data_IF_679302263186
#
_entry.id   IF_679302263186
#
_cell.length_a   1.000
_cell.length_b   1.000
_cell.length_c   1.000
_cell.angle_alpha   90.00
_cell.angle_beta   90.00
_cell.angle_gamma   90.00
#
_symmetry.space_group_name_H-M   'P 1'
#
loop_
_entity.id
_entity.type
_entity.pdbx_description
1 polymer ?
#
# COMPACT_ATOMS: atom_id res chain seq x y z
N UNK A 1 -4.82 42.52 -16.26
CA UNK A 1 -5.46 42.51 -15.47
C UNK A 1 -4.60 42.12 -13.98
N UNK A 2 -4.18 43.21 -12.98
CA UNK A 2 -3.62 42.73 -11.44
C UNK A 2 -4.34 41.77 -10.71
N UNK A 3 -3.67 40.35 -10.58
CA UNK A 3 -4.36 39.75 -9.40
C UNK A 3 -4.78 40.20 -7.92
N UNK A 4 -5.69 40.06 -7.35
CA UNK A 4 -5.63 40.60 -5.94
C UNK A 4 -5.34 40.07 -5.27
N UNK A 5 -4.55 40.78 -3.69
CA UNK A 5 -3.59 40.11 -2.95
C UNK A 5 -4.33 38.59 -2.38
N UNK A 6 -5.37 38.95 -2.06
CA UNK A 6 -6.56 37.56 -1.94
C UNK A 6 -5.99 36.27 -2.58
N UNK A 7 -5.63 36.83 -4.31
CA UNK A 7 -5.66 35.26 -4.85
C UNK A 7 -3.80 34.93 -5.25
N UNK A 8 -3.51 36.04 -5.09
CA UNK A 8 -1.57 35.93 -4.81
C UNK A 8 -1.61 34.83 -3.68
N UNK A 9 -2.26 35.51 -2.65
CA UNK A 9 -2.40 34.24 -1.23
C UNK A 9 -2.21 32.57 -1.78
N UNK A 10 -4.09 32.96 -2.34
CA UNK A 10 -4.55 31.58 -2.76
C UNK A 10 -3.19 31.14 -3.31
N UNK A 11 -2.63 31.01 -4.40
CA UNK A 11 -1.64 31.05 -5.36
C UNK A 11 -0.24 30.39 -4.25
N UNK A 12 -0.03 31.54 -4.04
CA UNK A 12 1.33 30.90 -2.62
C UNK A 12 0.72 29.36 -2.14
N UNK A 13 -0.35 29.64 -1.54
CA UNK A 13 -0.58 28.44 -0.17
C UNK A 13 -1.07 27.33 -1.52
N UNK A 14 -1.35 27.05 -2.60
CA UNK A 14 -1.46 26.33 -3.16
C UNK A 14 0.02 25.81 -4.20
N UNK A 15 0.92 26.42 -4.23
CA UNK A 15 2.00 26.19 -3.91
C UNK A 15 2.97 25.18 -3.53
N UNK A 16 3.04 26.06 -2.18
CA UNK A 16 3.68 25.78 -1.03
C UNK A 16 2.89 24.29 -0.32
N UNK A 17 1.58 23.84 -0.63
CA UNK A 17 0.67 22.57 -0.77
C UNK A 17 1.58 21.61 -1.57
N UNK A 18 2.20 22.33 -3.18
CA UNK A 18 2.45 21.17 -3.99
C UNK A 18 4.88 20.89 -3.31
N UNK A 19 5.12 22.12 -2.59
CA UNK A 19 6.34 22.16 -2.81
C UNK A 19 6.34 21.08 -1.19
N UNK A 20 5.88 21.45 -0.39
CA UNK A 20 6.04 20.86 1.10
C UNK A 20 4.88 19.26 1.40
N UNK A 21 5.04 18.23 0.61
CA UNK A 21 4.55 16.97 1.20
C UNK A 21 3.84 17.13 2.48
N UNK A 22 2.66 17.43 3.77
CA UNK A 22 2.95 17.23 4.91
C UNK A 22 1.78 15.88 5.24
N UNK A 23 1.55 15.17 6.01
CA UNK A 23 1.06 14.00 6.87
C UNK A 23 -0.10 14.70 6.96
N UNK A 24 -1.49 14.70 6.50
CA UNK A 24 -2.38 14.93 7.28
C UNK A 24 -3.24 14.46 8.08
N UNK A 25 -3.20 13.12 8.13
CA UNK A 25 -4.16 12.26 9.13
C UNK A 25 -3.14 11.19 9.15
N UNK A 26 -3.45 10.68 10.27
CA UNK A 26 -1.96 9.37 11.05
C UNK A 26 -3.39 8.56 11.84
N UNK A 27 -2.66 7.42 11.93
CA UNK A 27 -3.99 6.16 12.74
C UNK A 27 -3.13 5.20 12.78
N UNK A 28 -4.41 4.22 13.51
CA UNK A 28 -4.69 2.86 13.39
C UNK A 28 -5.53 2.10 12.98
N UNK A 29 -5.96 0.86 12.20
CA UNK A 29 -6.68 0.37 11.56
C UNK A 29 -6.68 -1.40 12.03
N UNK A 30 -7.08 -2.18 12.89
CA UNK A 30 -6.81 -3.45 12.94
C UNK A 30 -5.04 -3.20 12.96
N UNK A 31 -4.68 -3.98 11.67
CA UNK A 31 -2.98 -4.44 11.72
C UNK A 31 -2.19 -3.42 11.33
N UNK A 32 -3.24 -2.42 10.87
CA UNK A 32 -2.67 -1.72 10.18
C UNK A 32 -2.22 -0.15 10.54
N UNK A 33 -0.98 0.55 10.83
CA UNK A 33 -1.11 1.74 10.94
C UNK A 33 -0.65 2.69 9.42
N UNK A 34 -1.34 4.22 9.61
CA UNK A 34 -1.51 4.17 8.76
C UNK A 34 -0.41 5.75 8.77
N UNK A 35 -0.55 6.79 7.38
CA UNK A 35 -0.21 7.74 6.90
C UNK A 35 -0.89 8.42 6.02
N UNK A 36 -2.21 9.59 5.84
CA UNK A 36 -2.16 10.41 4.86
C UNK A 36 -1.91 11.35 4.17
N UNK A 37 -0.88 12.01 3.19
CA UNK A 37 -0.47 12.94 2.79
C UNK A 37 -1.23 13.81 1.69
N UNK A 38 -0.56 15.42 2.42
CA UNK A 38 -1.41 15.92 1.70
C UNK A 38 -1.62 16.49 -0.21
N UNK A 39 -0.65 15.55 -0.58
CA UNK A 39 -0.49 15.28 -1.83
C UNK A 39 -1.42 14.73 -2.22
N UNK A 40 -2.24 13.57 -1.61
CA UNK A 40 -3.00 12.71 -1.85
C UNK A 40 -2.44 11.05 -1.64
N UNK A 41 -0.70 10.73 -1.39
CA UNK A 41 -0.40 9.93 -0.91
C UNK A 41 -0.50 9.17 0.04
N UNK A 42 -1.46 8.14 0.32
CA UNK A 42 -1.34 6.85 1.42
C UNK A 42 -0.35 6.09 1.66
N UNK A 43 0.16 5.45 2.79
CA UNK A 43 0.84 4.57 3.27
C UNK A 43 0.10 3.42 4.40
N UNK A 44 0.09 2.36 3.90
CA UNK A 44 -0.13 1.78 5.11
C UNK A 44 0.91 0.72 5.60
N UNK A 45 1.37 0.39 7.09
CA UNK A 45 2.10 -0.54 7.56
C UNK A 45 2.09 -1.43 8.26
N UNK A 46 1.45 -2.77 7.77
CA UNK A 46 0.82 -3.97 9.07
C UNK A 46 1.82 -4.71 9.28
N UNK A 47 1.78 -5.66 10.23
CA UNK A 47 2.29 -6.87 10.77
C UNK A 47 1.33 -7.86 10.92
N UNK A 48 1.11 -8.96 9.94
CA UNK A 48 0.68 -9.90 9.86
C UNK A 48 0.86 -11.01 10.35
N UNK A 49 0.47 -12.02 11.53
CA UNK A 49 0.89 -13.29 11.53
C UNK A 49 -0.18 -14.20 10.89
N UNK A 50 0.51 -15.55 10.20
CA UNK A 50 0.09 -16.52 9.83
C UNK A 50 0.11 -17.25 10.79
N UNK A 51 -1.08 -18.04 11.55
CA UNK A 51 -1.00 -18.97 12.57
C UNK A 51 -0.34 -20.26 12.16
N UNK A 52 0.44 -21.10 12.59
CA UNK A 52 1.05 -22.65 12.26
C UNK A 52 0.01 -23.33 11.73
N UNK A 53 0.23 -24.04 11.32
CA UNK A 53 -1.17 -25.01 9.73
C UNK A 53 -0.08 -25.71 8.57
N UNK A 54 -0.72 -26.68 8.27
CA UNK A 54 -0.21 -27.37 7.04
C UNK A 54 -0.83 -26.24 5.88
N UNK A 55 0.80 -26.39 5.05
CA UNK A 55 0.88 -26.32 4.02
C UNK A 55 0.33 -27.33 2.63
N UNK A 56 -0.38 -26.78 1.63
CA UNK A 56 -0.23 -28.02 0.39
C UNK A 56 0.98 -27.88 -0.47
N UNK A 57 1.17 -29.24 -0.56
CA UNK A 57 2.52 -29.45 -1.70
C UNK A 57 2.11 -29.38 -3.31
N UNK A 58 3.21 -28.24 -3.60
CA UNK A 58 3.18 -27.86 -5.23
C UNK A 58 4.95 -28.18 -5.87
N UNK A 59 4.74 -29.53 -6.34
CA UNK A 59 6.09 -30.21 -6.83
C UNK A 59 6.76 -30.59 -5.72
N UNK A 60 8.22 -29.58 -5.48
CA UNK A 60 9.20 -29.43 -4.74
C UNK A 60 8.46 -28.94 -3.43
N UNK A 61 7.57 -28.45 -2.84
CA UNK A 61 7.80 -27.18 -2.38
C UNK A 61 6.34 -27.06 -1.64
N UNK A 62 5.74 -26.27 -0.69
CA UNK A 62 4.64 -26.14 -0.20
C UNK A 62 4.44 -24.78 -0.03
N UNK A 63 3.47 -24.81 0.15
CA UNK A 63 2.58 -23.33 -0.09
C UNK A 63 1.22 -23.15 0.60
N UNK A 64 0.51 -22.17 1.06
CA UNK A 64 -0.51 -21.85 1.99
C UNK A 64 -0.78 -19.69 0.83
N UNK A 65 -1.68 -20.03 0.88
CA UNK A 65 -2.81 -18.36 0.51
C UNK A 65 -3.47 -18.05 1.77
N UNK A 66 -3.04 -16.81 1.70
CA UNK A 66 -4.00 -15.61 2.51
C UNK A 66 -4.65 -14.96 1.54
N UNK A 67 -6.04 -15.10 1.55
CA UNK A 67 -6.96 -14.14 0.95
C UNK A 67 -7.40 -13.23 1.92
N UNK A 68 -7.91 -12.32 0.91
CA UNK A 68 -8.64 -11.11 1.78
C UNK A 68 -8.27 -10.54 2.94
N UNK A 69 -6.42 -10.03 3.28
CA UNK A 69 -5.81 -9.44 4.07
C UNK A 69 -6.57 -8.05 3.83
N UNK A 70 -7.66 -7.42 4.72
CA UNK A 70 -8.88 -6.07 4.07
C UNK A 70 -7.32 -4.87 4.83
N UNK A 71 -7.72 -4.17 3.81
CA UNK A 71 -7.56 -2.78 4.40
C UNK A 71 -8.20 -1.24 5.03
N UNK A 72 -8.06 -0.96 5.80
CA UNK A 72 -9.02 0.07 6.54
C UNK A 72 -9.98 0.09 5.35
N UNK A 73 -11.16 0.54 5.61
CA UNK A 73 -12.53 0.67 4.52
C UNK A 73 -12.44 2.19 3.99
N UNK A 74 -12.66 2.05 2.60
CA UNK A 74 -12.24 3.38 1.87
C UNK A 74 -10.84 3.88 1.90
N UNK A 75 -9.74 3.64 2.16
CA UNK A 75 -8.68 3.84 2.50
C UNK A 75 -8.30 4.41 1.46
N UNK A 76 -8.37 3.77 0.23
CA UNK A 76 -7.57 3.74 -1.16
C UNK A 76 -8.61 4.27 -1.79
N UNK A 77 -8.66 5.50 -2.89
CA UNK A 77 -9.28 6.00 -3.80
C UNK A 77 -9.50 5.49 -4.63
N UNK A 78 -7.84 4.29 -5.16
CA UNK A 78 -7.88 3.22 -6.46
C UNK A 78 -7.18 2.14 -5.66
N UNK A 79 -7.18 1.33 -6.66
CA UNK A 79 -6.02 -0.10 -6.63
C UNK A 79 -4.26 0.45 -6.26
N UNK A 80 -3.77 0.16 -4.97
CA UNK A 80 -2.62 0.61 -4.55
C UNK A 80 -1.75 0.04 -5.76
N UNK A 81 -0.72 1.24 -5.67
CA UNK A 81 0.46 0.74 -6.70
C UNK A 81 1.77 0.42 -6.72
N UNK A 82 1.75 0.18 -5.11
CA UNK A 82 3.01 -0.46 -4.35
C UNK A 82 2.72 -1.51 -3.24
N UNK A 83 3.21 -2.63 -3.56
CA UNK A 83 3.36 -3.19 -2.00
C UNK A 83 4.39 -4.15 -1.85
N UNK A 84 5.07 -3.99 -0.88
CA UNK A 84 6.66 -4.57 -0.59
C UNK A 84 6.15 -5.56 1.12
N UNK A 85 6.85 -6.51 1.33
CA UNK A 85 6.67 -7.61 2.44
C UNK A 85 7.93 -8.27 2.59
N UNK A 86 7.95 -7.94 3.79
CA UNK A 86 9.21 -8.73 4.51
C UNK A 86 8.58 -9.68 5.79
N UNK A 87 9.30 -11.18 5.77
CA UNK A 87 9.12 -12.49 5.85
C UNK A 87 9.85 -12.07 7.38
N UNK A 88 9.32 -12.11 8.71
CA UNK A 88 10.04 -12.20 9.62
C UNK A 88 9.88 -13.82 10.38
N UNK A 89 11.09 -15.07 10.01
CA UNK A 89 10.97 -16.29 10.43
C UNK A 89 12.22 -17.14 10.64
N UNK A 90 12.01 -18.01 11.69
CA UNK A 90 12.96 -18.76 11.86
C UNK A 90 13.08 -19.94 10.90
N UNK A 91 12.86 -20.42 10.42
CA UNK A 91 12.34 -21.15 9.17
C UNK A 91 11.41 -21.07 7.88
N UNK A 92 12.25 -20.46 7.13
CA UNK A 92 11.55 -20.85 5.10
C UNK A 92 10.73 -20.20 4.84
N UNK A 93 10.48 -18.76 5.00
CA UNK A 93 9.12 -18.62 3.75
C UNK A 93 9.90 -17.67 2.78
N UNK A 94 9.16 -17.83 1.28
CA UNK A 94 9.44 -16.66 0.19
C UNK A 94 8.16 -15.99 -0.02
N UNK A 95 8.22 -14.97 -0.51
CA UNK A 95 6.84 -14.43 -1.36
C UNK A 95 6.54 -15.00 -2.41
N UNK A 96 5.47 -15.89 -3.29
CA UNK A 96 5.26 -16.77 -4.26
C UNK A 96 4.91 -15.61 -5.30
N UNK A 97 4.39 -14.54 -4.78
CA UNK A 97 3.18 -13.76 -5.78
C UNK A 97 2.48 -12.98 -4.51
N UNK A 98 1.48 -12.06 -5.33
CA UNK A 98 0.69 -11.15 -4.63
C UNK A 98 -0.51 -10.67 -5.55
N UNK A 99 -1.73 -10.43 -5.50
CA UNK A 99 -2.25 -9.94 -5.76
C UNK A 99 -3.01 -8.46 -5.23
N UNK A 100 -3.24 -7.76 -5.53
CA UNK A 100 -3.98 -6.23 -4.45
C UNK A 100 -4.81 -5.55 -5.50
N UNK A 101 -6.38 -5.82 -4.64
CA UNK A 101 -6.99 -4.85 -4.82
C UNK A 101 -7.19 -3.01 -4.04
N UNK A 102 -8.40 -2.16 -4.27
CA UNK A 102 -8.87 -1.54 -3.99
C UNK A 102 -8.84 -1.57 -2.45
N UNK A 103 -9.54 -2.53 -1.78
CA UNK A 103 -9.69 -3.03 -0.55
C UNK A 103 -9.09 -3.95 0.25
N UNK A 104 -8.02 -5.37 -0.09
CA UNK A 104 -7.52 -6.02 0.07
C UNK A 104 -6.19 -6.35 -0.44
N UNK A 105 -4.84 -6.93 0.36
CA UNK A 105 -4.12 -7.63 -0.55
C UNK A 105 -4.24 -9.34 -0.26
N UNK A 106 -3.87 -9.88 -1.17
CA UNK A 106 -3.92 -11.72 -1.16
C UNK A 106 -2.46 -11.82 -1.42
N UNK A 107 -2.04 -12.81 -1.23
CA UNK A 107 -0.65 -13.68 -0.99
C UNK A 107 -0.39 -14.36 -0.32
N UNK A 108 0.52 -15.31 -1.62
CA UNK A 108 0.99 -16.73 -1.19
C UNK A 108 2.43 -16.72 -0.66
N UNK A 109 2.61 -17.58 0.14
CA UNK A 109 3.57 -17.72 1.03
C UNK A 109 4.40 -19.57 0.43
N UNK A 110 5.50 -19.64 0.11
CA UNK A 110 6.29 -21.55 -0.27
C UNK A 110 7.01 -21.16 1.09
N UNK A 111 6.80 -22.57 1.39
CA UNK A 111 7.68 -23.51 2.44
C UNK A 111 8.11 -24.67 1.70
N UNK A 112 9.38 -25.13 2.18
CA UNK A 112 9.95 -26.51 2.01
C UNK A 112 9.67 -27.22 3.09
N UNK A 113 8.89 -27.51 4.12
CA UNK A 113 8.31 -28.22 5.04
C UNK A 113 6.71 -27.81 4.81
N UNK A 114 6.20 -29.08 4.95
CA UNK A 114 4.71 -29.10 4.94
C UNK A 114 4.14 -28.47 5.91
N UNK A 115 4.65 -28.79 7.41
CA UNK A 115 4.25 -28.19 8.49
C UNK A 115 5.10 -27.00 8.90
N UNK A 116 3.97 -25.88 8.88
CA UNK A 116 4.37 -24.23 9.50
C UNK A 116 4.50 -24.10 11.18
N UNK A 117 5.56 -23.54 11.02
CA UNK A 117 5.69 -23.11 12.41
C UNK A 117 4.40 -21.67 12.08
N UNK A 118 3.97 -20.80 12.78
CA UNK A 118 3.56 -19.16 12.38
C UNK A 118 4.56 -18.39 12.02
N UNK A 119 4.14 -17.31 11.13
CA UNK A 119 4.56 -16.51 10.31
C UNK A 119 4.10 -15.35 10.24
N UNK A 120 5.62 -14.34 10.76
CA UNK A 120 5.08 -13.22 10.61
C UNK A 120 5.38 -12.12 9.33
N UNK A 121 4.76 -11.34 8.77
CA UNK A 121 4.92 -10.25 7.54
C UNK A 121 5.06 -9.50 8.02
N UNK A 122 5.78 -8.14 7.62
CA UNK A 122 5.78 -6.57 7.60
C UNK A 122 5.57 -6.46 6.33
N UNK A 123 4.38 -5.61 6.01
CA UNK A 123 3.62 -5.44 4.93
C UNK A 123 4.38 -3.31 5.09
N UNK A 124 4.83 -3.17 3.64
CA UNK A 124 4.02 -1.24 3.54
C UNK A 124 3.41 -1.85 1.61
N UNK A 125 2.24 -0.72 1.90
CA UNK A 125 1.69 -1.21 1.47
C UNK A 125 0.95 0.76 0.64
N UNK A 126 1.57 1.44 -0.56
CA UNK A 126 1.42 3.00 -1.24
C UNK A 126 0.49 2.51 -2.30
N UNK A 127 -0.44 3.48 -2.30
CA UNK A 127 -1.50 4.06 -2.79
C UNK A 127 -2.11 5.46 -2.86
N UNK A 128 -2.96 5.79 -3.14
CA UNK A 128 -3.88 7.15 -2.90
C UNK A 128 -5.07 7.08 -2.43
N UNK A 129 -5.68 8.01 -1.29
CA UNK A 129 -6.32 8.05 -0.79
C UNK A 129 -7.20 9.16 -1.07
N UNK A 130 -6.97 10.31 -2.25
CA UNK A 130 -8.05 10.59 -2.68
C UNK A 130 -7.63 10.39 -4.19
N UNK A 131 -8.56 10.78 -5.11
CA UNK A 131 -8.26 11.22 -6.62
C UNK A 131 -8.20 12.21 -6.61
N UNK A 132 -6.48 12.32 -7.57
CA UNK A 132 -5.55 13.32 -8.06
C UNK A 132 -6.72 14.12 -9.35
N UNK A 133 -7.28 15.06 -9.21
CA UNK A 133 -8.34 15.77 -9.77
C UNK A 133 -7.43 16.08 -11.19
N UNK A 134 -8.65 15.47 -11.93
CA UNK A 134 -8.30 15.17 -13.65
C UNK A 134 -7.42 16.27 -14.33
N UNK A 135 -6.90 17.42 -13.98
CA UNK A 135 -5.34 17.53 -14.46
C UNK A 135 -3.93 17.05 -14.38
N UNK A 136 -3.88 16.12 -13.36
CA UNK A 136 -2.33 15.38 -13.29
C UNK A 136 -2.55 14.17 -14.39
N UNK A 137 -3.95 13.47 -14.55
CA UNK A 137 -4.01 12.58 -15.27
C UNK A 137 -3.35 12.77 -16.85
N UNK A 138 -3.81 14.10 -17.90
CA UNK A 138 -2.90 14.50 -18.64
C UNK A 138 -1.16 14.14 -19.13
N UNK A 139 -0.57 14.74 -17.46
CA UNK A 139 0.99 15.13 -17.59
C UNK A 139 1.81 13.75 -17.25
N UNK A 140 1.35 12.52 -16.37
CA UNK A 140 1.97 11.54 -16.31
C UNK A 140 1.98 10.27 -17.96
N UNK A 141 1.15 10.49 -18.50
CA UNK A 141 1.22 9.91 -19.84
C UNK A 141 1.93 10.56 -20.92
N UNK A 142 1.99 11.74 -20.47
CA UNK A 142 3.35 12.61 -21.71
C UNK A 142 4.59 12.54 -21.78
N UNK A 143 4.70 11.85 -20.62
CA UNK A 143 6.60 11.28 -20.76
C UNK A 143 6.55 9.95 -20.69
N UNK A 144 5.82 9.00 -21.25
CA UNK A 144 6.17 7.32 -21.19
C UNK A 144 6.06 7.15 -22.74
N UNK A 145 6.29 8.01 -23.55
CA UNK A 145 6.35 8.37 -25.11
C UNK A 145 7.72 9.32 -25.20
N UNK A 146 8.40 9.43 -24.68
CA UNK A 146 9.48 10.19 -25.01
C UNK A 146 10.81 9.40 -25.13
#
# INVERSE_FOLDING_TARGET
MAKSVIQCLKDIAYRLNLIADYVVETGTSGIWKYEKWASGKAVLNGVYTLASGTFAATGSVYYRTVNNLLFPTDFFADVPYHVSGAIQMGNVGAFSGYTVTKNALNFSVLSAVSTARAVTFDFEVKGLWKQLGGVVRHIIWRWSYA
#
